data_IF_000651879617
#
_entry.id   IF_000651879617
#
_cell.length_a   1.000
_cell.length_b   1.000
_cell.length_c   1.000
_cell.angle_alpha   90.00
_cell.angle_beta   90.00
_cell.angle_gamma   90.00
#
_symmetry.space_group_name_H-M   'P 1'
#
loop_
_entity.id
_entity.type
_entity.pdbx_description
1 polymer ?
#
# COMPACT_ATOMS: atom_id res chain seq x y z
N UNK A 1 -28.78 25.86 62.73
CA UNK A 1 -28.40 24.87 63.56
C UNK A 1 -28.64 23.84 62.44
N UNK A 2 -28.63 22.89 62.37
CA UNK A 2 -27.46 21.97 63.65
C UNK A 2 -26.38 21.41 62.69
N UNK A 3 -24.82 20.98 63.68
CA UNK A 3 -24.10 20.14 63.90
C UNK A 3 -22.88 19.39 62.80
N UNK A 4 -22.16 20.07 62.70
CA UNK A 4 -20.64 19.41 62.76
C UNK A 4 -20.55 18.00 63.13
N UNK A 5 -20.26 17.69 62.20
CA UNK A 5 -18.79 16.25 62.52
C UNK A 5 -17.53 15.79 62.34
N UNK A 6 -16.54 16.71 63.08
CA UNK A 6 -15.25 16.31 62.56
C UNK A 6 -14.45 15.55 63.75
N UNK A 7 -13.87 14.34 62.59
CA UNK A 7 -12.37 13.58 63.97
C UNK A 7 -11.96 12.62 62.87
N UNK A 8 -10.81 12.93 61.97
CA UNK A 8 -9.78 12.47 62.29
C UNK A 8 -9.46 10.89 62.88
N UNK A 9 -8.38 10.81 62.07
CA UNK A 9 -6.96 10.10 62.05
C UNK A 9 -6.09 10.02 60.64
N UNK A 10 -4.87 9.92 61.00
CA UNK A 10 -3.93 9.46 59.63
C UNK A 10 -2.90 8.22 59.70
N UNK A 11 -2.21 8.92 58.99
CA UNK A 11 -1.06 7.79 58.81
C UNK A 11 -0.84 6.23 57.86
N UNK A 12 -0.36 6.24 57.02
CA UNK A 12 1.02 5.78 56.83
C UNK A 12 1.67 5.69 55.35
N UNK A 13 2.29 6.80 55.83
CA UNK A 13 3.14 7.08 54.37
C UNK A 13 4.96 6.20 55.97
N UNK A 14 5.89 6.23 54.90
CA UNK A 14 7.08 5.77 55.57
C UNK A 14 7.33 4.48 55.64
N UNK A 15 7.92 3.44 55.06
CA UNK A 15 8.89 2.75 54.67
C UNK A 15 9.95 2.45 53.51
N UNK A 16 10.20 3.56 52.88
CA UNK A 16 11.87 3.24 52.76
C UNK A 16 13.01 2.07 52.66
N UNK A 17 13.30 2.33 51.55
CA UNK A 17 15.06 1.82 51.13
C UNK A 17 15.18 0.61 50.97
N UNK A 18 15.27 -0.09 49.48
CA UNK A 18 16.61 -0.94 48.55
C UNK A 18 17.50 -1.49 49.50
N UNK A 19 17.65 -2.57 49.03
CA UNK A 19 19.16 -2.52 48.26
C UNK A 19 18.69 -3.12 46.45
N UNK A 20 19.78 -2.76 46.01
CA UNK A 20 19.75 -3.81 44.48
C UNK A 20 20.35 -4.80 44.86
N UNK A 21 19.89 -5.74 43.39
CA UNK A 21 21.22 -6.27 42.99
C UNK A 21 20.02 -8.01 42.58
N UNK A 22 19.25 -7.19 41.12
CA UNK A 22 19.22 -8.95 40.21
C UNK A 22 19.00 -8.32 38.73
N UNK A 23 20.53 -8.48 38.62
CA UNK A 23 21.17 -8.31 37.13
C UNK A 23 21.00 -9.70 36.31
N UNK A 24 19.72 -9.52 35.46
CA UNK A 24 19.68 -10.55 34.68
C UNK A 24 20.99 -10.92 33.41
N UNK A 25 21.74 -11.81 33.90
CA UNK A 25 22.50 -12.53 32.89
C UNK A 25 22.35 -12.35 31.48
N UNK A 26 22.75 -11.21 30.42
CA UNK A 26 22.65 -11.12 29.47
C UNK A 26 23.41 -12.36 28.39
N UNK A 27 22.71 -13.44 28.50
CA UNK A 27 23.72 -14.66 27.83
C UNK A 27 23.39 -15.93 27.15
N UNK A 28 21.84 -16.12 27.19
CA UNK A 28 20.97 -17.50 27.09
C UNK A 28 20.56 -17.63 26.14
N UNK A 29 19.85 -16.66 25.22
CA UNK A 29 18.81 -16.61 23.93
C UNK A 29 19.47 -17.32 22.88
N UNK A 30 20.46 -16.60 22.93
CA UNK A 30 21.70 -17.14 21.44
C UNK A 30 22.16 -18.43 20.98
N UNK A 31 21.74 -19.42 21.88
CA UNK A 31 22.11 -21.18 21.91
C UNK A 31 20.79 -21.43 21.63
N UNK A 32 19.48 -21.25 21.65
CA UNK A 32 18.73 -22.28 21.58
C UNK A 32 18.25 -22.25 20.37
N UNK A 33 17.84 -20.81 19.80
CA UNK A 33 17.86 -20.84 17.95
C UNK A 33 18.67 -21.62 17.34
N UNK A 34 19.80 -21.81 17.10
CA UNK A 34 21.14 -22.84 16.66
C UNK A 34 20.76 -23.93 16.94
N UNK A 35 20.09 -24.70 18.21
CA UNK A 35 19.83 -25.85 18.04
C UNK A 35 18.36 -26.40 17.50
N UNK A 36 17.46 -25.50 17.17
CA UNK A 36 16.52 -26.05 16.90
C UNK A 36 16.00 -26.00 15.11
N UNK A 37 17.45 -25.39 14.61
CA UNK A 37 17.40 -25.39 12.82
C UNK A 37 18.58 -25.81 12.01
N UNK A 38 19.25 -26.35 13.21
CA UNK A 38 21.09 -27.39 12.56
C UNK A 38 21.61 -26.89 11.31
N UNK A 39 21.93 -25.22 11.40
CA UNK A 39 22.23 -24.34 10.79
C UNK A 39 23.79 -24.15 11.44
N UNK A 40 24.77 -25.43 11.15
CA UNK A 40 25.95 -24.71 10.98
C UNK A 40 26.71 -23.71 10.33
N UNK A 41 27.67 -22.65 11.23
CA UNK A 41 28.07 -21.64 10.42
C UNK A 41 29.32 -22.23 9.51
N UNK A 42 29.06 -21.97 8.38
CA UNK A 42 30.30 -22.47 7.26
C UNK A 42 31.42 -21.68 7.64
N UNK A 43 32.42 -21.86 7.80
CA UNK A 43 33.47 -20.77 8.06
C UNK A 43 33.84 -20.57 6.46
N UNK A 44 34.57 -18.96 6.25
CA UNK A 44 34.78 -19.32 4.80
C UNK A 44 36.82 -19.79 4.56
N UNK A 45 36.20 -20.38 3.59
CA UNK A 45 37.39 -20.79 2.91
C UNK A 45 38.57 -20.58 3.18
N UNK A 46 39.88 -20.54 4.17
CA UNK A 46 41.33 -19.57 3.70
C UNK A 46 41.75 -19.86 2.35
N UNK A 47 42.22 -18.93 1.95
CA UNK A 47 42.99 -18.88 0.51
C UNK A 47 44.09 -19.76 0.44
N UNK A 48 44.77 -20.66 -0.07
CA UNK A 48 45.74 -21.11 0.56
C UNK A 48 47.15 -20.25 -0.12
N UNK A 49 47.73 -20.00 0.51
CA UNK A 49 49.61 -19.33 0.93
C UNK A 49 50.23 -20.43 0.57
N UNK A 50 51.05 -19.87 -1.04
CA UNK A 50 52.64 -20.00 -1.34
C UNK A 50 52.70 -21.32 -2.19
N UNK A 51 52.63 -20.72 -3.54
CA UNK A 51 53.45 -21.73 -4.10
C UNK A 51 54.87 -21.14 -5.09
N UNK A 52 55.73 -21.93 -4.93
CA UNK A 52 57.33 -21.17 -4.95
C UNK A 52 57.69 -20.68 -6.79
N UNK A 53 57.75 -18.86 -6.44
CA UNK A 53 58.35 -19.10 -8.05
C UNK A 53 59.35 -19.48 -8.80
N UNK A 54 59.01 -20.21 -9.99
CA UNK A 54 59.65 -20.99 -11.27
C UNK A 54 60.56 -19.59 -11.71
N UNK A 55 61.44 -19.97 -12.38
CA UNK A 55 62.34 -18.94 -13.06
C UNK A 55 61.45 -18.11 -14.32
N UNK A 56 62.89 -17.44 -14.83
CA UNK A 56 61.90 -16.33 -15.68
C UNK A 56 62.00 -17.01 -16.93
N UNK A 57 61.13 -16.86 -18.16
CA UNK A 57 60.90 -16.97 -19.56
C UNK A 57 61.17 -15.84 -19.99
N UNK A 58 61.71 -15.70 -21.18
CA UNK A 58 62.28 -15.22 -22.00
C UNK A 58 61.07 -14.26 -23.11
N UNK A 59 61.38 -13.21 -23.14
CA UNK A 59 60.19 -12.68 -24.27
C UNK A 59 60.12 -12.83 -25.11
N UNK A 60 58.90 -13.39 -25.99
CA UNK A 60 58.35 -13.62 -27.51
C UNK A 60 57.82 -12.11 -27.95
N UNK A 61 58.17 -11.66 -29.18
CA UNK A 61 57.69 -10.26 -29.74
C UNK A 61 56.09 -10.35 -30.06
N UNK A 62 55.65 -9.00 -29.52
CA UNK A 62 54.72 -8.51 -30.70
C UNK A 62 53.62 -9.30 -30.44
N UNK A 63 52.49 -8.67 -29.18
CA UNK A 63 51.26 -8.39 -29.33
C UNK A 63 50.75 -6.78 -29.19
N UNK A 64 49.91 -6.52 -29.41
CA UNK A 64 49.73 -5.06 -29.63
C UNK A 64 48.59 -4.73 -27.80
N UNK A 65 49.33 -4.09 -27.33
CA UNK A 65 48.80 -3.80 -25.85
C UNK A 65 47.10 -3.27 -26.13
N UNK A 66 46.70 -3.59 -24.82
CA UNK A 66 45.19 -2.83 -24.29
C UNK A 66 45.36 -1.64 -24.35
N UNK A 67 44.34 -0.43 -25.43
CA UNK A 67 44.37 0.66 -25.42
C UNK A 67 43.80 1.28 -24.16
N UNK A 68 44.41 2.30 -23.50
CA UNK A 68 44.39 2.94 -22.48
C UNK A 68 42.78 3.28 -22.49
N UNK A 69 41.94 3.28 -21.37
CA UNK A 69 40.88 4.45 -21.41
C UNK A 69 40.74 5.14 -21.47
N UNK A 70 40.15 5.80 -22.68
CA UNK A 70 39.71 6.84 -23.01
C UNK A 70 39.28 7.40 -21.80
N UNK A 71 39.57 9.24 -21.44
CA UNK A 71 38.97 9.90 -20.83
C UNK A 71 37.35 9.51 -20.59
N UNK A 72 37.06 8.84 -19.49
CA UNK A 72 35.00 8.84 -19.01
C UNK A 72 34.38 10.42 -18.81
N UNK A 73 33.63 10.40 -20.18
CA UNK A 73 32.69 11.50 -20.28
C UNK A 73 31.98 11.66 -18.62
N UNK A 74 32.15 13.11 -18.42
CA UNK A 74 31.47 13.76 -17.31
C UNK A 74 30.28 12.60 -17.22
N UNK A 75 30.08 12.17 -16.19
CA UNK A 75 28.80 11.52 -15.49
C UNK A 75 27.67 12.48 -15.44
N UNK A 76 26.51 12.42 -16.35
CA UNK A 76 25.77 13.67 -15.68
C UNK A 76 25.01 13.55 -14.77
N UNK A 77 24.90 14.85 -14.15
CA UNK A 77 24.73 15.18 -13.01
C UNK A 77 23.34 14.37 -12.34
N UNK A 78 23.04 14.10 -11.49
CA UNK A 78 21.91 12.92 -10.99
C UNK A 78 20.68 14.04 -10.75
N UNK A 79 19.73 13.78 -11.66
CA UNK A 79 18.43 14.32 -11.83
C UNK A 79 17.92 14.27 -10.23
N UNK A 80 17.27 15.19 -9.71
CA UNK A 80 16.78 15.38 -8.62
C UNK A 80 15.23 14.27 -8.53
N UNK A 81 15.31 13.22 -7.34
CA UNK A 81 14.49 12.03 -7.12
C UNK A 81 13.21 12.93 -6.71
N UNK A 82 12.35 12.50 -7.64
CA UNK A 82 11.10 12.98 -8.30
C UNK A 82 9.81 12.25 -7.45
N UNK A 83 8.34 12.37 -7.13
CA UNK A 83 7.79 11.41 -6.41
C UNK A 83 7.19 10.87 -7.50
N UNK A 84 6.33 9.54 -6.82
CA UNK A 84 5.97 8.84 -7.74
C UNK A 84 4.58 9.32 -7.21
N UNK A 85 3.64 9.18 -8.42
CA UNK A 85 2.30 9.97 -8.47
C UNK A 85 1.34 8.98 -9.12
N UNK A 86 0.54 7.88 -8.71
CA UNK A 86 -0.34 7.00 -9.30
C UNK A 86 -1.21 7.83 -9.54
N UNK A 87 -2.33 7.37 -10.77
CA UNK A 87 -3.71 8.27 -11.00
C UNK A 87 -4.77 8.36 -9.97
N UNK A 88 -5.36 9.66 -9.31
CA UNK A 88 -6.12 9.76 -8.33
C UNK A 88 -7.10 9.18 -8.85
N UNK A 89 -7.66 8.66 -7.87
CA UNK A 89 -9.42 8.11 -8.23
C UNK A 89 -10.17 9.63 -8.06
N UNK A 90 -11.74 9.09 -9.11
CA UNK A 90 -12.42 10.13 -9.43
C UNK A 90 -13.71 9.62 -8.74
N UNK A 91 -14.15 10.63 -8.51
CA UNK A 91 -15.89 10.45 -7.54
C UNK A 91 -16.94 9.75 -8.62
N UNK A 92 -16.81 10.11 -10.27
CA UNK A 92 -17.69 9.50 -10.69
C UNK A 92 -17.85 8.05 -11.05
N UNK A 93 -16.56 7.10 -10.45
CA UNK A 93 -16.33 5.91 -10.43
C UNK A 93 -17.41 4.96 -9.39
N UNK A 94 -17.63 5.60 -8.23
CA UNK A 94 -18.03 5.24 -7.40
C UNK A 94 -19.69 5.98 -7.04
N UNK A 95 -19.62 7.18 -7.28
CA UNK A 95 -21.18 7.80 -7.60
C UNK A 95 -22.11 6.83 -8.35
N UNK A 96 -23.70 6.41 -7.84
CA UNK A 96 -24.25 5.79 -8.16
C UNK A 96 -24.52 3.84 -8.09
N UNK A 97 -23.43 3.65 -7.51
CA UNK A 97 -22.76 2.15 -7.26
C UNK A 97 -23.45 2.23 -6.19
N UNK A 98 -24.07 0.86 -5.69
CA UNK A 98 -24.25 0.73 -4.38
C UNK A 98 -22.80 -0.32 -3.78
N UNK A 99 -22.53 -0.05 -3.06
CA UNK A 99 -21.19 -0.50 -2.35
C UNK A 99 -21.31 -1.11 -1.13
N UNK A 100 -20.64 -2.23 -0.85
CA UNK A 100 -21.01 -3.43 0.33
C UNK A 100 -19.77 -3.25 1.51
N UNK A 101 -19.88 -3.25 2.82
CA UNK A 101 -19.14 -3.05 3.61
C UNK A 101 -17.67 -4.12 3.62
N UNK A 102 -16.88 -4.25 3.23
CA UNK A 102 -16.06 -5.34 3.08
C UNK A 102 -16.19 -6.28 2.31
N UNK A 103 -17.04 -6.07 0.89
CA UNK A 103 -17.71 -6.43 0.04
C UNK A 103 -18.58 -7.73 0.80
N UNK A 104 -19.15 -7.70 1.61
CA UNK A 104 -20.28 -8.91 2.25
C UNK A 104 -21.62 -8.45 3.04
N UNK A 105 -21.21 -6.97 3.35
CA UNK A 105 -22.64 -6.46 3.91
C UNK A 105 -23.00 -5.19 3.97
N UNK A 106 -24.26 -4.87 4.29
CA UNK A 106 -24.45 -3.00 4.12
C UNK A 106 -24.56 -2.74 3.12
N UNK A 107 -25.05 -1.38 2.46
CA UNK A 107 -25.20 -0.58 1.62
C UNK A 107 -24.85 0.43 1.64
N UNK A 108 -23.91 1.36 1.08
CA UNK A 108 -23.50 2.84 0.82
C UNK A 108 -23.71 2.85 -0.71
N UNK A 109 -24.25 4.03 -0.74
CA UNK A 109 -24.59 4.39 -2.16
C UNK A 109 -24.45 5.79 -2.45
N UNK A 110 -23.21 6.29 -2.99
CA UNK A 110 -23.17 8.11 -3.32
C UNK A 110 -24.20 8.58 -4.51
N UNK A 111 -24.77 9.71 -4.12
CA UNK A 111 -25.59 10.16 -5.19
C UNK A 111 -25.22 11.67 -5.13
N UNK A 112 -25.22 11.85 -6.71
CA UNK A 112 -25.40 13.53 -7.22
C UNK A 112 -26.60 14.18 -6.71
N UNK A 113 -26.68 15.18 -5.82
CA UNK A 113 -27.48 16.23 -5.87
C UNK A 113 -27.30 17.80 -5.76
N UNK A 114 -27.22 17.79 -7.18
CA UNK A 114 -27.01 18.90 -7.96
C UNK A 114 -25.49 19.32 -7.75
N UNK A 115 -24.90 20.50 -7.21
CA UNK A 115 -23.74 20.53 -6.95
C UNK A 115 -23.26 19.52 -5.51
N UNK A 116 -23.87 19.20 -4.77
CA UNK A 116 -23.61 18.41 -3.61
C UNK A 116 -23.43 16.93 -4.10
N UNK A 117 -22.66 16.23 -3.07
CA UNK A 117 -22.90 15.09 -2.89
C UNK A 117 -23.39 14.49 -2.23
N UNK A 118 -24.28 13.51 -2.32
CA UNK A 118 -25.52 13.14 -0.60
C UNK A 118 -25.11 11.17 -0.02
N UNK A 119 -25.21 11.07 0.44
CA UNK A 119 -25.18 9.11 0.67
C UNK A 119 -26.15 8.72 1.12
N UNK A 120 -26.61 7.28 1.05
CA UNK A 120 -27.70 6.33 1.60
C UNK A 120 -26.92 5.23 1.70
N UNK A 121 -26.81 5.10 3.67
CA UNK A 121 -25.91 4.17 4.05
C UNK A 121 -26.96 3.30 5.01
N UNK A 122 -27.00 1.91 4.69
CA UNK A 122 -27.23 0.57 5.51
C UNK A 122 -26.36 0.28 6.34
N UNK A 123 -26.18 0.56 7.78
CA UNK A 123 -24.96 0.08 9.04
C UNK A 123 -25.27 -1.22 8.82
N UNK A 124 -24.22 -2.62 8.91
CA UNK A 124 -24.65 -3.71 9.36
C UNK A 124 -23.93 -3.58 11.05
N UNK A 125 -24.55 -4.48 11.51
CA UNK A 125 -24.18 -4.40 12.90
C UNK A 125 -24.47 -5.77 14.33
N UNK A 126 -24.01 -5.76 15.30
CA UNK A 126 -25.07 -6.91 16.01
C UNK A 126 -26.11 -6.13 17.54
N UNK A 127 -26.58 -6.82 17.45
CA UNK A 127 -27.62 -6.28 18.62
C UNK A 127 -26.62 -6.47 19.99
N UNK A 128 -27.22 -5.39 20.42
CA UNK A 128 -26.52 -4.64 22.59
C UNK A 128 -26.95 -5.58 22.96
N UNK A 129 -28.55 -5.54 23.14
CA UNK A 129 -29.19 -7.01 23.96
C UNK A 129 -28.31 -8.34 23.53
N UNK A 130 -28.33 -8.62 22.36
CA UNK A 130 -28.22 -9.82 22.04
C UNK A 130 -26.69 -10.30 21.14
N UNK A 131 -25.26 -10.00 21.38
CA UNK A 131 -24.50 -10.03 20.69
C UNK A 131 -24.48 -10.73 19.50
N UNK A 132 -24.67 -11.86 19.56
CA UNK A 132 -25.00 -12.76 18.52
C UNK A 132 -25.62 -12.75 17.35
N UNK A 133 -26.97 -12.26 17.41
CA UNK A 133 -27.33 -11.60 16.73
C UNK A 133 -27.52 -10.26 15.73
N UNK A 134 -27.34 -10.50 14.38
CA UNK A 134 -27.16 -9.30 14.09
C UNK A 134 -28.47 -7.79 13.74
N UNK A 135 -28.23 -6.92 13.50
CA UNK A 135 -29.05 -5.79 13.17
C UNK A 135 -28.00 -4.79 12.03
N UNK A 136 -29.48 -4.06 11.46
CA UNK A 136 -28.61 -3.22 10.14
C UNK A 136 -29.75 -1.93 10.46
N UNK A 137 -28.76 -1.03 10.74
CA UNK A 137 -29.24 0.77 11.07
C UNK A 137 -29.10 1.17 9.57
N UNK A 138 -30.56 2.02 9.09
CA UNK A 138 -30.66 2.97 7.97
C UNK A 138 -30.04 4.04 8.66
N UNK A 139 -28.68 4.64 8.48
CA UNK A 139 -28.53 6.11 9.12
C UNK A 139 -28.97 7.25 8.36
N UNK A 140 -29.30 7.87 9.66
CA UNK A 140 -30.45 8.94 9.02
C UNK A 140 -31.86 8.70 8.87
N UNK A 141 -32.52 7.70 9.82
CA UNK A 141 -33.81 6.81 9.16
C UNK A 141 -33.88 6.67 7.91
N UNK A 142 -32.98 6.37 7.13
CA UNK A 142 -32.69 6.00 5.55
C UNK A 142 -32.64 6.97 4.44
N UNK A 143 -32.84 8.41 4.81
CA UNK A 143 -32.70 9.85 3.91
C UNK A 143 -31.42 9.83 4.14
N UNK A 144 -31.25 10.34 2.67
CA UNK A 144 -29.92 10.85 2.13
C UNK A 144 -29.33 12.04 3.05
N UNK A 145 -27.93 11.38 3.49
CA UNK A 145 -27.20 12.34 4.48
C UNK A 145 -26.45 13.67 2.96
N UNK A 146 -26.85 14.85 3.21
CA UNK A 146 -25.77 15.50 2.60
C UNK A 146 -24.20 15.61 3.21
N UNK A 147 -23.53 15.05 2.27
CA UNK A 147 -21.81 15.34 2.29
C UNK A 147 -21.31 16.55 2.42
N UNK A 148 -20.07 16.95 2.99
CA UNK A 148 -19.22 18.02 3.14
C UNK A 148 -17.76 17.17 2.52
N UNK A 149 -17.85 18.52 1.27
CA UNK A 149 -16.42 17.96 0.71
C UNK A 149 -15.58 18.94 1.13
N UNK A 150 -14.28 17.94 1.33
CA UNK A 150 -12.96 18.62 2.19
C UNK A 150 -11.75 18.56 0.82
N UNK A 151 -12.56 17.94 -0.58
CA UNK A 151 -11.15 18.50 -1.13
C UNK A 151 -10.22 17.19 -1.65
N UNK A 152 -9.10 17.07 -1.62
CA UNK A 152 -8.17 16.44 -1.97
C UNK A 152 -6.93 15.72 -0.97
N UNK A 153 -7.11 16.07 0.42
CA UNK A 153 -5.87 16.58 1.49
C UNK A 153 -4.94 15.48 0.87
N UNK A 154 -5.12 14.08 1.05
CA UNK A 154 -4.64 13.32 0.39
C UNK A 154 -4.11 12.92 -1.03
N UNK A 155 -4.34 13.63 -1.97
CA UNK A 155 -4.39 13.23 -3.01
C UNK A 155 -6.03 12.67 -3.76
N UNK A 156 -6.51 11.74 -2.91
CA UNK A 156 -7.90 11.42 -3.07
C UNK A 156 -8.88 12.48 -2.77
N UNK A 157 -10.14 12.32 -3.17
CA UNK A 157 -11.40 13.15 -2.67
C UNK A 157 -11.89 12.64 -1.41
N UNK A 158 -11.89 13.35 -1.05
CA UNK A 158 -12.79 13.50 0.71
C UNK A 158 -13.85 14.39 0.86
N UNK A 159 -14.85 13.47 2.24
CA UNK A 159 -15.67 13.50 2.06
C UNK A 159 -16.34 13.46 3.63
N UNK A 160 -17.29 14.40 4.30
CA UNK A 160 -17.84 14.04 5.67
C UNK A 160 -18.73 14.03 5.76
N UNK A 161 -19.54 13.23 6.69
CA UNK A 161 -20.78 13.80 7.64
C UNK A 161 -20.84 13.70 8.54
N UNK A 162 -20.14 14.53 8.98
CA UNK A 162 -19.96 14.84 10.70
C UNK A 162 -21.06 15.32 11.69
N UNK A 163 -22.34 15.76 10.96
CA UNK A 163 -23.86 15.83 11.63
C UNK A 163 -24.45 14.88 12.00
N UNK A 164 -24.27 13.28 11.23
CA UNK A 164 -24.66 12.53 11.67
C UNK A 164 -24.52 11.33 13.17
N UNK A 165 -25.77 10.86 13.32
CA UNK A 165 -25.56 10.47 14.74
C UNK A 165 -24.67 9.17 14.53
N UNK A 166 -24.14 9.07 13.55
CA UNK A 166 -22.69 8.04 13.62
C UNK A 166 -21.67 8.95 12.46
N UNK A 167 -21.06 10.12 13.04
CA UNK A 167 -20.04 10.59 12.55
C UNK A 167 -19.06 9.82 11.66
N UNK A 168 -18.99 10.30 9.99
CA UNK A 168 -17.99 9.37 9.33
C UNK A 168 -16.98 10.24 7.85
N UNK A 169 -16.14 9.56 7.97
CA UNK A 169 -15.33 9.87 6.63
C UNK A 169 -15.06 9.40 5.86
N UNK A 170 -15.45 9.71 4.51
CA UNK A 170 -15.30 8.71 3.14
C UNK A 170 -13.86 9.21 2.31
N UNK A 171 -13.46 8.22 2.39
CA UNK A 171 -11.87 8.46 1.19
C UNK A 171 -12.18 7.73 0.00
N UNK A 172 -12.57 8.32 -0.93
CA UNK A 172 -13.11 7.94 -2.39
C UNK A 172 -11.16 7.06 -2.57
N UNK A 173 -11.74 5.94 -3.46
CA UNK A 173 -10.71 4.96 -3.44
C UNK A 173 -11.00 4.44 -5.17
N UNK A 174 -10.11 4.20 -5.86
CA UNK A 174 -10.52 3.40 -7.51
C UNK A 174 -11.82 2.64 -7.16
N UNK A 175 -13.08 2.63 -7.95
CA UNK A 175 -14.08 1.71 -7.45
C UNK A 175 -14.37 1.25 -6.22
N UNK A 176 -14.38 2.17 -5.08
CA UNK A 176 -14.70 1.83 -3.84
C UNK A 176 -14.30 3.31 -2.81
N UNK A 177 -15.20 2.91 -1.50
CA UNK A 177 -15.06 4.05 -0.34
C UNK A 177 -14.07 3.43 1.05
N UNK A 178 -13.17 4.27 0.80
CA UNK A 178 -12.66 3.82 2.67
C UNK A 178 -13.07 4.82 3.61
N UNK A 179 -13.51 4.21 4.50
CA UNK A 179 -14.74 4.64 5.13
C UNK A 179 -13.80 4.80 6.83
N UNK A 180 -14.09 5.71 7.56
CA UNK A 180 -13.58 6.04 8.88
C UNK A 180 -14.36 6.68 9.52
N UNK A 181 -14.07 6.31 11.11
CA UNK A 181 -15.03 7.07 12.45
C UNK A 181 -14.17 8.04 12.41
N UNK A 182 -15.28 9.56 12.25
CA UNK A 182 -14.76 10.98 13.01
C UNK A 182 -15.03 11.02 14.18
N UNK A 183 -16.05 9.91 14.83
CA UNK A 183 -16.22 9.80 16.25
C UNK A 183 -14.79 9.17 17.50
N UNK A 184 -14.72 9.04 18.61
CA UNK A 184 -13.94 9.03 19.78
C UNK A 184 -13.96 7.13 19.15
N UNK A 185 -14.30 6.34 18.72
CA UNK A 185 -13.72 4.74 18.41
C UNK A 185 -14.45 4.42 16.92
N UNK A 186 -14.41 3.00 16.73
CA UNK A 186 -14.68 2.81 14.98
C UNK A 186 -16.26 1.91 15.16
N UNK A 187 -17.14 2.05 16.52
CA UNK A 187 -18.32 1.16 16.91
C UNK A 187 -19.32 2.22 16.39
N UNK A 188 -20.40 1.96 16.19
CA UNK A 188 -21.30 3.04 16.49
C UNK A 188 -22.56 2.89 17.03
N UNK A 189 -23.09 2.77 18.00
CA UNK A 189 -24.25 2.70 18.93
C UNK A 189 -25.51 3.72 18.78
N UNK A 190 -26.31 2.32 18.37
CA UNK A 190 -27.84 2.74 17.70
C UNK A 190 -28.77 2.88 19.15
N UNK A 191 -28.99 2.93 20.37
CA UNK A 191 -29.60 2.40 21.47
C UNK A 191 -31.35 1.98 21.31
N UNK A 192 -31.58 3.06 20.26
CA UNK A 192 -33.22 3.03 19.94
C UNK A 192 -33.48 2.25 19.11
N UNK A 193 -32.34 1.54 18.05
CA UNK A 193 -32.67 0.55 17.15
C UNK A 193 -31.99 -1.02 17.39
N UNK A 194 -31.71 -0.91 19.21
CA UNK A 194 -30.73 -1.83 19.85
C UNK A 194 -29.52 -2.31 19.28
N UNK A 195 -28.85 -1.40 18.12
CA UNK A 195 -27.07 -2.08 17.58
C UNK A 195 -26.42 -1.51 17.62
N UNK A 196 -25.28 -2.07 17.62
CA UNK A 196 -24.29 -1.76 17.52
C UNK A 196 -23.24 -2.29 16.20
N UNK A 197 -22.73 -0.80 15.31
CA UNK A 197 -22.65 -1.06 14.14
C UNK A 197 -21.14 -0.48 14.03
N UNK A 198 -20.32 -1.03 13.31
CA UNK A 198 -18.52 -1.10 13.06
C UNK A 198 -18.61 -0.10 11.70
N UNK A 199 -18.56 0.80 10.86
CA UNK A 199 -18.60 1.34 9.41
C UNK A 199 -17.69 1.28 9.00
N UNK A 200 -16.54 1.35 9.90
CA UNK A 200 -15.13 1.48 9.05
C UNK A 200 -14.79 0.30 8.17
N UNK A 201 -14.08 0.30 7.44
CA UNK A 201 -13.35 -0.38 6.56
C UNK A 201 -13.76 0.21 4.87
N UNK A 202 -13.41 -0.68 3.97
CA UNK A 202 -13.53 -0.62 2.38
C UNK A 202 -14.85 -1.25 1.96
N UNK A 203 -15.65 -0.02 1.46
CA UNK A 203 -17.28 -0.14 1.15
C UNK A 203 -16.71 -0.02 -0.50
N UNK A 204 -17.03 -0.89 -1.16
CA UNK A 204 -16.24 -1.87 -2.66
C UNK A 204 -17.40 -2.83 -3.07
N UNK A 205 -17.57 -3.50 -4.38
CA UNK A 205 -18.11 -4.06 -5.23
C UNK A 205 -18.23 -5.36 -4.27
N UNK A 206 -19.64 -6.25 -4.35
CA UNK A 206 -19.54 -7.44 -3.84
C UNK A 206 -18.30 -8.45 -4.34
N UNK A 207 -17.70 -9.42 -3.32
CA UNK A 207 -16.66 -9.49 -3.10
C UNK A 207 -16.06 -10.67 -4.40
N UNK A 208 -17.51 -11.65 -4.87
CA UNK A 208 -17.80 -12.34 -5.58
C UNK A 208 -17.32 -12.10 -7.04
N UNK A 209 -17.77 -10.60 -7.45
CA UNK A 209 -18.03 -9.85 -8.88
C UNK A 209 -16.03 -9.88 -8.99
N UNK A 210 -15.21 -9.58 -8.16
CA UNK A 210 -13.79 -9.28 -8.55
C UNK A 210 -13.47 -10.08 -9.09
N UNK A 211 -13.29 -11.54 -8.67
CA UNK A 211 -12.73 -12.87 -8.73
C UNK A 211 -12.08 -12.55 -10.25
N UNK A 212 -12.74 -12.38 -11.28
CA UNK A 212 -12.03 -12.61 -12.71
C UNK A 212 -10.88 -11.76 -12.85
N UNK A 213 -11.11 -10.65 -12.28
CA UNK A 213 -9.82 -9.06 -12.11
C UNK A 213 -8.30 -9.60 -11.11
N UNK A 214 -8.39 -10.45 -10.79
CA UNK A 214 -7.55 -11.06 -9.65
C UNK A 214 -6.28 -10.89 -9.96
N UNK A 215 -5.93 -11.43 -11.63
CA UNK A 215 -4.44 -10.87 -12.41
C UNK A 215 -4.48 -9.57 -12.63
N UNK A 216 -5.46 -8.36 -12.59
CA UNK A 216 -5.42 -7.22 -12.78
C UNK A 216 -4.76 -6.25 -11.21
N UNK A 217 -5.96 -6.62 -10.45
CA UNK A 217 -5.19 -6.52 -8.99
C UNK A 217 -3.61 -6.63 -8.44
N UNK A 218 -3.39 -8.01 -8.82
CA UNK A 218 -2.02 -8.16 -8.51
C UNK A 218 -1.16 -7.24 -9.26
N UNK A 219 -0.97 -6.95 -10.61
CA UNK A 219 -0.14 -5.96 -11.15
C UNK A 219 -0.07 -5.09 -10.67
N UNK A 220 -1.32 -4.48 -10.68
CA UNK A 220 -1.60 -3.18 -10.29
C UNK A 220 -1.06 -2.98 -8.97
N UNK A 221 -1.10 -3.72 -7.76
CA UNK A 221 -0.87 -3.76 -6.60
C UNK A 221 0.59 -3.74 -7.02
N UNK A 222 1.86 -4.35 -7.51
CA UNK A 222 2.86 -4.79 -7.76
C UNK A 222 3.80 -2.96 -8.00
N UNK A 223 3.05 -2.22 -9.10
CA UNK A 223 2.90 -0.82 -8.96
C UNK A 223 2.72 -0.34 -7.89
N UNK A 224 2.06 -0.15 -7.02
CA UNK A 224 1.47 0.89 -6.44
C UNK A 224 2.53 0.36 -4.79
N UNK A 225 2.67 -0.98 -4.39
CA UNK A 225 3.62 -1.17 -3.98
C UNK A 225 5.39 -0.46 -3.74
N UNK A 226 5.61 -0.43 -5.42
CA UNK A 226 6.64 -0.27 -5.55
C UNK A 226 6.79 1.81 -5.70
N UNK A 227 5.85 2.11 -5.71
CA UNK A 227 5.15 3.55 -5.37
C UNK A 227 5.68 4.06 -4.39
N UNK A 228 5.06 3.31 -3.56
CA UNK A 228 4.75 3.55 -1.80
C UNK A 228 6.17 3.16 -1.35
N UNK A 229 6.99 2.42 -1.78
CA UNK A 229 8.36 2.22 -1.40
C UNK A 229 9.57 3.32 -1.63
N UNK A 230 9.38 4.12 -2.86
CA UNK A 230 9.52 4.46 -3.68
C UNK A 230 9.66 6.04 -2.71
N UNK A 231 8.44 6.50 -3.09
CA UNK A 231 7.88 7.98 -2.02
C UNK A 231 8.73 8.04 -0.80
N UNK A 232 8.81 6.74 0.34
CA UNK A 232 9.21 6.73 1.53
C UNK A 232 10.85 6.85 1.78
N UNK A 233 11.34 6.32 0.15
CA UNK A 233 12.51 6.77 0.19
C UNK A 233 12.74 7.33 0.23
N UNK A 234 12.23 8.44 -0.68
CA UNK A 234 12.36 9.86 -1.15
C UNK A 234 11.59 10.81 0.35
N UNK A 235 11.17 10.53 0.89
CA UNK A 235 10.53 11.39 1.98
C UNK A 235 11.64 11.36 3.08
N UNK A 236 12.58 9.72 3.27
CA UNK A 236 13.86 9.72 4.17
C UNK A 236 14.90 10.76 3.76
N UNK A 237 14.80 11.01 1.84
CA UNK A 237 16.12 11.17 1.72
C UNK A 237 15.98 12.98 1.58
N UNK A 238 14.95 13.32 1.54
CA UNK A 238 14.43 14.72 2.23
C UNK A 238 14.11 15.55 3.47
N UNK A 239 14.13 14.09 4.51
CA UNK A 239 13.43 14.42 5.82
C UNK A 239 14.99 14.88 7.00
N UNK A 240 15.13 15.75 7.52
CA UNK A 240 16.15 16.12 9.09
C UNK A 240 16.18 14.96 9.43
N UNK A 241 17.61 14.62 10.29
CA UNK A 241 17.88 13.52 10.95
C UNK A 241 16.37 12.99 12.35
N UNK A 242 15.81 14.20 12.78
CA UNK A 242 14.88 14.09 13.83
C UNK A 242 13.56 12.96 13.28
N UNK A 243 13.24 13.63 11.56
CA UNK A 243 11.83 13.06 11.62
C UNK A 243 12.50 11.69 10.55
N UNK A 244 13.33 11.39 10.25
CA UNK A 244 13.70 10.01 9.99
C UNK A 244 12.77 8.74 10.50
N UNK A 245 13.17 8.74 11.81
CA UNK A 245 12.33 7.58 13.10
C UNK A 245 11.31 7.64 12.32
N UNK A 246 10.31 8.74 12.54
CA UNK A 246 8.81 8.70 12.47
C UNK A 246 8.44 8.12 10.88
N UNK A 247 9.17 8.53 10.14
CA UNK A 247 9.10 7.88 8.19
C UNK A 247 9.02 6.61 8.44
N UNK A 248 10.04 5.99 8.80
CA UNK A 248 10.22 4.26 8.83
C UNK A 248 8.95 3.34 9.92
N UNK A 249 8.84 4.07 11.15
CA UNK A 249 7.61 3.71 11.83
C UNK A 249 6.73 3.15 11.07
N UNK A 250 6.17 4.34 10.42
CA UNK A 250 4.82 4.53 9.36
C UNK A 250 4.96 3.90 8.20
N UNK A 251 6.23 3.59 7.71
CA UNK A 251 6.53 2.55 6.72
C UNK A 251 5.95 1.40 7.24
N UNK A 252 6.82 0.81 8.07
CA UNK A 252 6.55 -0.99 9.21
C UNK A 252 5.49 -0.63 9.22
N UNK A 253 4.21 0.15 9.86
CA UNK A 253 3.40 -0.13 10.39
C UNK A 253 2.43 -0.20 9.00
N UNK A 254 2.50 0.31 8.11
CA UNK A 254 1.61 0.08 6.67
C UNK A 254 1.17 -0.93 6.62
N UNK A 255 1.92 -2.42 6.60
CA UNK A 255 2.00 -3.19 6.19
C UNK A 255 0.79 -3.90 6.98
N UNK A 256 1.11 -4.15 8.47
CA UNK A 256 0.02 -4.51 9.47
C UNK A 256 -1.29 -3.93 8.99
N UNK A 257 -1.23 -2.59 8.98
CA UNK A 257 -2.53 -1.81 9.10
C UNK A 257 -3.32 -1.94 8.23
N UNK A 258 -2.79 -2.30 6.73
CA UNK A 258 -3.29 -2.77 5.68
C UNK A 258 -3.88 -4.02 6.07
N UNK A 259 -2.99 -5.11 6.27
CA UNK A 259 -3.44 -6.48 6.94
C UNK A 259 -4.72 -6.74 7.90
N UNK A 260 -4.52 -5.98 8.81
CA UNK A 260 -5.93 -5.60 9.41
C UNK A 260 -6.81 -5.14 8.87
N UNK A 261 -6.70 -4.50 7.89
CA UNK A 261 -8.11 -3.45 7.44
C UNK A 261 -8.61 -4.75 6.60
N UNK A 262 -7.59 -4.90 5.70
CA UNK A 262 -8.27 -5.99 4.31
C UNK A 262 -8.68 -7.57 4.57
N UNK A 263 -8.19 -8.14 5.64
CA UNK A 263 -8.41 -9.28 5.87
C UNK A 263 -10.01 -9.72 6.52
N UNK A 264 -10.53 -9.02 6.23
CA UNK A 264 -12.00 -8.96 6.30
C UNK A 264 -13.01 -8.62 5.09
N UNK A 265 -11.96 -8.41 3.87
CA UNK A 265 -12.69 -8.02 2.76
C UNK A 265 -13.29 -9.19 1.83
N UNK A 266 -14.49 -9.56 1.63
CA UNK A 266 -15.17 -10.92 1.23
C UNK A 266 -13.72 -11.24 -0.13
N UNK A 267 -13.48 -12.65 0.24
CA UNK A 267 -12.57 -13.71 -0.95
C UNK A 267 -11.21 -12.52 -1.27
N UNK A 268 -10.57 -11.50 -0.06
CA UNK A 268 -9.83 -11.17 -0.66
C UNK A 268 -8.18 -11.88 -0.86
N UNK A 269 -8.03 -12.52 -0.08
CA UNK A 269 -7.06 -13.88 -0.25
C UNK A 269 -6.74 -14.45 -2.02
N UNK A 270 -8.24 -14.31 -2.86
CA UNK A 270 -8.00 -14.68 -4.14
C UNK A 270 -8.05 -13.60 -5.21
N UNK A 271 -8.62 -12.28 -5.17
CA UNK A 271 -8.74 -10.95 -5.66
C UNK A 271 -7.43 -10.08 -5.44
N UNK A 272 -7.33 -9.70 -4.03
CA UNK A 272 -6.55 -8.50 -3.57
C UNK A 272 -6.56 -7.65 -4.00
N UNK A 273 -8.49 -7.12 -4.12
CA UNK A 273 -8.88 -5.35 -4.30
C UNK A 273 -8.59 -4.77 -2.99
N UNK A 274 -8.67 -5.06 -2.44
CA UNK A 274 -8.96 -4.28 -0.56
C UNK A 274 -7.06 -3.58 -0.49
N UNK A 275 -6.16 -4.83 -0.85
CA UNK A 275 -4.72 -4.30 -0.81
C UNK A 275 -4.52 -3.69 -1.53
N UNK A 276 -4.70 -4.18 -2.79
CA UNK A 276 -4.42 -2.67 -3.97
C UNK A 276 -5.13 -1.55 -3.87
N UNK A 277 -6.40 -1.22 -3.28
CA UNK A 277 -6.72 0.25 -3.04
C UNK A 277 -6.38 1.14 -1.77
N UNK A 278 -6.32 0.40 -0.92
CA UNK A 278 -5.27 0.79 0.40
C UNK A 278 -3.79 1.19 -0.05
N UNK A 279 -3.38 0.69 -0.77
CA UNK A 279 -1.88 0.93 -1.18
C UNK A 279 -1.86 1.93 -2.24
N UNK A 280 -2.62 1.82 -3.17
CA UNK A 280 -2.92 3.32 -4.12
C UNK A 280 -2.71 4.58 -3.51
N UNK A 281 -4.14 4.39 -2.41
CA UNK A 281 -4.70 5.91 -1.85
C UNK A 281 -3.29 5.86 -0.78
N UNK A 282 -2.48 5.08 -0.19
CA UNK A 282 -1.02 4.93 0.38
C UNK A 282 -0.04 5.67 -0.60
N UNK A 283 0.05 5.56 -1.64
CA UNK A 283 1.06 5.73 -2.59
C UNK A 283 0.41 7.31 -2.92
N UNK A 284 -0.72 7.90 -2.97
CA UNK A 284 -1.23 9.35 -3.10
C UNK A 284 -0.81 10.18 -1.91
N UNK A 285 -1.30 9.60 -0.79
CA UNK A 285 -0.93 10.25 0.31
C UNK A 285 0.32 10.61 0.25
N UNK A 286 1.40 9.92 0.23
CA UNK A 286 2.85 9.99 0.46
C UNK A 286 3.38 10.82 -0.57
N UNK A 287 2.68 11.39 -1.96
CA UNK A 287 3.04 11.76 -3.35
C UNK A 287 2.67 13.34 -2.87
N UNK A 288 1.10 13.50 -2.13
CA UNK A 288 1.17 14.62 -1.63
C UNK A 288 1.84 15.19 -0.41
N UNK A 289 1.95 14.16 0.20
CA UNK A 289 3.14 14.84 1.75
C UNK A 289 4.45 15.05 0.63
N UNK A 290 4.98 15.03 -0.23
CA UNK A 290 6.25 15.27 -1.12
C UNK A 290 5.83 16.13 -1.62
N UNK A 291 4.65 17.18 -1.75
CA UNK A 291 4.35 18.43 -2.36
C UNK A 291 3.78 17.84 -3.90
N UNK A 292 3.82 16.93 -4.26
CA UNK A 292 3.29 16.07 -5.86
C UNK A 292 2.57 16.77 -6.52
N UNK A 293 2.02 17.34 -7.70
CA UNK A 293 0.76 17.46 -8.74
C UNK A 293 -0.23 16.36 -8.50
N UNK A 294 -0.68 15.43 -8.01
CA UNK A 294 -1.77 14.46 -8.31
C UNK A 294 -2.32 14.28 -9.49
N UNK A 295 -2.52 15.30 -10.10
CA UNK A 295 -3.40 15.89 -11.61
C UNK A 295 -2.24 15.00 -12.57
N UNK A 296 -1.33 14.83 -12.52
CA UNK A 296 -0.27 13.97 -13.62
C UNK A 296 0.16 12.99 -12.96
N UNK A 297 -0.69 11.91 -13.39
CA UNK A 297 0.48 10.22 -13.07
C UNK A 297 1.57 10.13 -13.68
N UNK A 298 2.74 9.70 -12.80
CA UNK A 298 4.19 9.58 -12.89
C UNK A 298 4.07 7.96 -13.21
N UNK A 299 3.57 7.36 -12.54
CA UNK A 299 2.88 5.24 -12.97
C UNK A 299 1.60 5.37 -13.58
N UNK A 300 2.35 4.67 -14.18
CA UNK A 300 0.83 3.78 -15.33
C UNK A 300 1.27 2.04 -15.31
N UNK A 301 -0.17 1.65 -14.88
CA UNK A 301 -0.16 0.07 -15.11
C UNK A 301 -0.90 -0.33 -16.90
N UNK A 302 0.33 0.57 -18.14
CA UNK A 302 -0.16 0.40 -19.24
C UNK A 302 0.00 -0.67 -19.42
N UNK A 303 -0.78 -1.50 -20.64
CA UNK A 303 -0.93 -2.97 -21.18
C UNK A 303 0.42 -2.97 -21.80
N UNK A 304 1.51 -3.77 -21.64
CA UNK A 304 2.16 -4.25 -22.48
C UNK A 304 1.43 -5.11 -23.64
N UNK A 305 1.61 -3.52 -24.59
CA UNK A 305 1.12 -3.87 -25.67
C UNK A 305 2.56 -5.11 -26.06
N UNK A 306 2.25 -6.12 -26.57
CA UNK A 306 3.45 -7.43 -26.87
C UNK A 306 3.98 -6.89 -28.42
N UNK A 307 5.05 -6.02 -28.48
CA UNK A 307 5.38 -5.59 -29.89
C UNK A 307 5.34 -6.84 -30.43
N UNK A 308 4.58 -6.93 -31.86
CA UNK A 308 5.26 -8.39 -32.58
C UNK A 308 6.46 -8.15 -32.84
N UNK A 309 6.93 -9.44 -32.53
CA UNK A 309 8.55 -9.85 -33.26
C UNK A 309 8.00 -9.96 -34.53
N UNK A 310 8.74 -8.96 -35.36
CA UNK A 310 9.00 -9.25 -37.04
C UNK A 310 9.13 -10.95 -37.32
N UNK A 311 8.50 -11.44 -37.39
CA UNK A 311 8.72 -12.93 -38.28
C UNK A 311 9.74 -12.34 -39.56
N UNK A 312 10.96 -13.38 -39.32
CA UNK A 312 11.78 -13.12 -40.17
C UNK A 312 11.34 -14.07 -41.51
N UNK A 313 11.22 -13.09 -42.91
CA UNK A 313 10.64 -13.58 -44.09
C UNK A 313 11.58 -15.23 -44.24
N UNK A 314 10.89 -16.26 -44.75
CA UNK A 314 11.82 -16.93 -45.17
C UNK A 314 12.40 -16.65 -46.75
N UNK A 315 13.12 -16.69 -47.04
CA UNK A 315 14.00 -16.17 -47.99
C UNK A 315 13.28 -17.41 -48.94
N UNK A 316 12.43 -17.48 -50.05
CA UNK A 316 12.50 -18.37 -51.21
C UNK A 316 13.02 -17.51 -52.54
N UNK A 317 13.90 -18.32 -52.99
CA UNK A 317 14.68 -18.16 -54.25
C UNK A 317 13.95 -18.83 -54.94
N UNK A 318 13.63 -17.56 -55.71
CA UNK A 318 12.83 -17.53 -56.94
C UNK A 318 13.98 -17.43 -57.94
N UNK A 319 14.14 -18.47 -58.63
CA UNK A 319 14.69 -18.76 -60.18
C UNK A 319 13.67 -18.49 -61.58
N UNK A 320 13.86 -17.15 -62.08
CA UNK A 320 13.29 -16.90 -63.13
C UNK A 320 13.79 -17.64 -64.53
N UNK A 321 13.18 -18.43 -65.64
CA UNK A 321 13.40 -18.56 -66.41
C UNK A 321 13.34 -17.80 -67.54
N UNK A 322 13.91 -17.63 -68.79
CA UNK A 322 13.79 -17.08 -69.86
C UNK A 322 14.97 -16.40 -70.27
N UNK A 323 16.07 -16.24 -70.86
CA UNK A 323 16.92 -15.91 -71.87
C UNK A 323 16.46 -16.18 -73.00
N UNK A 324 15.41 -15.25 -73.32
CA UNK A 324 15.09 -14.78 -75.26
C UNK A 324 16.31 -15.47 -75.67
N UNK A 325 16.11 -15.72 -76.56
CA UNK A 325 16.96 -16.04 -77.80
C UNK A 325 16.77 -14.87 -78.84
N UNK A 326 18.72 -14.76 -79.39
CA UNK A 326 18.60 -13.87 -80.69
C UNK A 326 17.84 -14.34 -81.87
N UNK A 327 17.37 -13.07 -82.43
CA UNK A 327 17.04 -13.09 -84.09
C UNK A 327 17.99 -13.52 -85.33
N UNK A 328 17.68 -13.18 -86.42
CA UNK A 328 16.59 -12.93 -87.16
C UNK A 328 16.62 -13.47 -88.57
N UNK A 329 16.06 -13.21 -90.24
CA UNK A 329 14.97 -13.48 -90.33
C UNK A 329 14.64 -13.85 -92.09
N UNK A 330 13.33 -13.46 -92.72
CA UNK A 330 13.20 -13.92 -94.01
C UNK A 330 11.85 -14.98 -93.64
#
# INVERSE_FOLDING_TARGET
MPRTRRLLLPLLAAALALPATLAAPPAQAQNFFERLFGIKPERPPVPPRGVPEGPPAAPAPGEPGPAAPGPEAPRPAPVPARPVVLKAPSEDGVIGQELQLNGTSGTLKLERAGPSVTARIKLPGTKISQPAESCTVPLANGNPITLSSEGKPEGAPRFEAAGAECPLRFDVVEGGILVSSLGQGPVCTFSNADCATTPVGLWGPAGATLIPRAGEFDTARGVADKAVRDNYKLMTQRARREDVRPIVSEQAAFSADREQLCRGYAREGTHGFCHLRVTENRALALATRLGANTAVPTASVAPRRSRPKPAAEPAVDGVNPDTAGEMPPE
#
